data_IF_287842666400
#
_entry.id   IF_287842666400
#
_cell.length_a   1.000
_cell.length_b   1.000
_cell.length_c   1.000
_cell.angle_alpha   90.00
_cell.angle_beta   90.00
_cell.angle_gamma   90.00
#
_symmetry.space_group_name_H-M   'P 1'
#
loop_
_entity.id
_entity.type
_entity.pdbx_description
1 polymer ?
#
# COMPACT_ATOMS: atom_id res chain seq x y z
N UNK A 1 8.56 -11.38 -6.45
CA UNK A 1 8.97 -10.65 -5.54
C UNK A 1 7.60 -9.90 -4.98
N UNK A 2 7.89 -9.45 -3.98
CA UNK A 2 6.84 -8.93 -2.63
C UNK A 2 6.86 -7.18 -2.88
N UNK A 3 5.21 -6.70 -2.84
CA UNK A 3 5.45 -5.21 -2.78
C UNK A 3 5.47 -4.83 -1.29
N UNK A 4 6.09 -3.35 -1.03
CA UNK A 4 5.66 -3.17 0.35
C UNK A 4 5.27 -1.53 0.11
N UNK A 5 4.37 -0.71 1.02
CA UNK A 5 4.57 0.45 1.39
C UNK A 5 4.53 0.79 2.40
N UNK A 6 5.56 2.19 2.80
CA UNK A 6 5.17 2.84 4.13
C UNK A 6 4.26 4.16 4.44
N UNK A 7 3.58 4.46 4.98
CA UNK A 7 3.22 5.57 5.39
C UNK A 7 3.27 6.05 6.37
N UNK A 8 3.68 7.50 6.92
CA UNK A 8 3.58 7.91 8.04
C UNK A 8 2.62 8.79 7.78
N UNK A 9 1.73 8.60 9.19
CA UNK A 9 0.10 9.42 9.38
C UNK A 9 0.75 10.62 9.57
N UNK A 10 1.46 11.21 10.22
CA UNK A 10 1.95 12.51 10.67
C UNK A 10 2.60 13.78 9.58
N UNK A 11 2.21 13.52 8.03
CA UNK A 11 2.16 14.22 6.95
C UNK A 11 3.43 13.75 5.91
N UNK A 12 4.29 12.42 5.94
CA UNK A 12 5.24 11.91 5.65
C UNK A 12 4.80 12.24 3.71
N UNK A 13 6.07 11.95 3.11
CA UNK A 13 5.47 10.87 1.38
C UNK A 13 5.38 9.49 1.80
N UNK A 14 4.46 9.14 1.34
CA UNK A 14 4.51 7.59 1.01
C UNK A 14 5.31 7.06 0.63
N UNK A 15 6.38 5.57 1.00
CA UNK A 15 7.83 5.55 0.72
C UNK A 15 6.78 3.92 -0.05
N UNK A 16 8.01 2.79 -0.68
CA UNK A 16 7.61 1.91 -1.11
C UNK A 16 8.21 1.28 -2.39
N UNK A 17 8.42 -0.04 -2.06
CA UNK A 17 9.52 -0.76 -3.25
C UNK A 17 9.17 -2.20 -3.07
N UNK A 18 9.59 -3.10 -3.71
CA UNK A 18 9.94 -4.43 -3.79
C UNK A 18 11.07 -5.32 -3.19
N UNK A 19 10.97 -6.75 -2.34
CA UNK A 19 11.48 -7.08 -2.34
C UNK A 19 11.43 -8.40 -2.32
N UNK A 20 12.83 -9.57 -2.56
CA UNK A 20 12.64 -10.73 -2.13
C UNK A 20 13.20 -11.82 -1.65
N UNK A 21 13.80 -11.34 -0.71
CA UNK A 21 14.67 -11.76 0.32
C UNK A 21 14.05 -11.48 2.25
N UNK A 22 13.69 -12.59 2.52
CA UNK A 22 13.05 -12.68 4.33
C UNK A 22 14.00 -11.24 4.92
N UNK A 23 15.09 -11.39 4.93
CA UNK A 23 15.91 -10.21 5.66
C UNK A 23 15.84 -8.67 5.41
N UNK A 24 15.36 -8.43 4.02
CA UNK A 24 14.52 -7.27 3.35
C UNK A 24 13.12 -6.49 4.62
N UNK A 25 12.43 -7.75 4.88
CA UNK A 25 11.64 -7.13 5.64
C UNK A 25 12.02 -6.77 7.05
N UNK A 26 12.73 -7.45 7.76
CA UNK A 26 13.11 -7.34 8.92
C UNK A 26 14.18 -6.41 8.81
N UNK A 27 14.80 -6.05 7.57
CA UNK A 27 15.29 -4.37 7.41
C UNK A 27 14.43 -3.14 7.35
N UNK A 28 13.75 -3.53 6.76
CA UNK A 28 12.18 -2.90 6.69
C UNK A 28 11.73 -1.90 8.19
N UNK A 29 11.35 -3.25 8.85
CA UNK A 29 10.79 -3.19 10.22
C UNK A 29 11.50 -1.96 10.70
N UNK A 30 13.27 -2.56 10.63
CA UNK A 30 14.00 -1.96 11.74
C UNK A 30 14.47 -0.05 10.95
N UNK A 31 14.29 -0.11 9.94
CA UNK A 31 14.42 0.96 9.12
C UNK A 31 13.11 2.24 9.20
N UNK A 32 11.98 1.47 9.09
CA UNK A 32 10.62 2.33 9.41
C UNK A 32 9.76 2.60 10.81
N UNK A 33 10.50 1.68 11.90
CA UNK A 33 10.08 1.11 13.13
C UNK A 33 8.35 1.38 12.84
N UNK A 34 7.58 0.85 12.21
CA UNK A 34 5.85 0.73 12.15
C UNK A 34 5.52 0.77 13.34
N UNK A 35 4.19 1.48 13.75
CA UNK A 35 3.58 0.93 14.73
C UNK A 35 2.59 -0.06 14.82
N UNK A 36 2.20 -0.45 13.43
CA UNK A 36 1.26 -1.15 12.77
C UNK A 36 2.33 -2.00 11.39
N UNK A 37 1.71 -3.32 11.36
CA UNK A 37 1.65 -4.18 10.16
C UNK A 37 0.80 -4.28 9.42
N UNK A 38 0.23 -4.07 7.83
CA UNK A 38 -0.81 -4.46 7.39
C UNK A 38 -0.55 -5.62 6.31
N UNK A 39 -0.93 -7.03 6.26
CA UNK A 39 -0.25 -8.08 5.38
C UNK A 39 -1.69 -8.18 4.44
N UNK A 40 -1.37 -8.60 3.83
CA UNK A 40 -2.00 -9.40 2.10
C UNK A 40 -2.70 -10.70 2.72
N UNK A 41 -4.06 -11.01 3.55
CA UNK A 41 -4.15 -12.16 3.94
C UNK A 41 -4.36 -13.01 2.38
N UNK A 42 -3.68 -14.20 2.49
CA UNK A 42 -3.47 -15.39 1.47
C UNK A 42 -4.16 -16.04 1.51
N UNK A 43 -5.38 -16.14 0.55
CA UNK A 43 -6.37 -17.04 0.44
C UNK A 43 -6.40 -17.93 -0.98
N UNK A 44 -6.49 -19.48 -0.82
CA UNK A 44 -6.57 -20.36 -1.77
C UNK A 44 -8.12 -20.58 -2.75
N UNK A 45 -7.96 -19.58 -3.45
CA UNK A 45 -9.28 -20.26 -4.46
C UNK A 45 -9.33 -21.80 -5.03
N UNK A 46 -10.57 -22.68 -4.49
CA UNK A 46 -10.15 -23.99 -5.52
C UNK A 46 -10.12 -23.58 -6.75
N UNK A 47 -10.35 -23.02 -7.24
CA UNK A 47 -10.51 -22.72 -8.99
C UNK A 47 -8.71 -22.18 -9.75
N UNK A 48 -8.05 -21.40 -8.46
CA UNK A 48 -6.69 -21.20 -9.09
C UNK A 48 -5.93 -22.28 -8.22
N UNK A 49 -6.31 -23.18 -7.07
CA UNK A 49 -5.55 -24.58 -6.45
C UNK A 49 -4.22 -24.86 -7.75
N UNK A 50 -5.30 -25.47 -8.52
CA UNK A 50 -4.98 -26.54 -10.17
C UNK A 50 -3.58 -25.55 -10.45
N UNK A 51 -3.59 -24.21 -10.30
CA UNK A 51 -2.32 -23.75 -10.97
C UNK A 51 -1.69 -22.62 -10.28
N UNK A 52 -0.99 -22.76 -9.08
CA UNK A 52 -0.62 -22.93 -8.03
C UNK A 52 0.43 -24.39 -7.07
N UNK A 53 -0.22 -25.39 -7.96
CA UNK A 53 -0.05 -26.92 -7.38
C UNK A 53 2.08 -26.93 -7.49
N UNK A 54 2.31 -26.06 -8.20
CA UNK A 54 3.60 -25.96 -8.72
C UNK A 54 4.62 -24.79 -7.97
N UNK A 55 3.74 -23.89 -7.50
CA UNK A 55 4.46 -22.72 -6.70
C UNK A 55 3.90 -23.05 -5.16
N UNK A 56 5.14 -23.85 -4.30
CA UNK A 56 5.15 -24.01 -3.54
C UNK A 56 4.45 -23.05 -2.81
N UNK A 57 3.57 -22.91 -1.75
CA UNK A 57 3.22 -22.17 -0.80
C UNK A 57 3.76 -20.73 -0.81
N UNK A 58 4.23 -20.17 -1.73
CA UNK A 58 5.03 -19.07 -1.15
C UNK A 58 3.91 -17.18 -0.86
N UNK A 59 3.45 -17.54 -1.24
CA UNK A 59 2.19 -16.28 -0.70
C UNK A 59 2.36 -16.80 0.56
N UNK A 60 1.64 -17.72 0.83
CA UNK A 60 1.30 -18.36 2.13
C UNK A 60 2.75 -18.46 3.55
N UNK A 61 3.62 -18.67 2.82
CA UNK A 61 5.58 -18.46 3.15
C UNK A 61 5.65 -17.36 3.46
N UNK A 62 5.45 -16.27 2.47
CA UNK A 62 5.52 -14.80 3.09
C UNK A 62 4.45 -14.51 3.83
N UNK A 63 3.41 -14.41 3.94
CA UNK A 63 2.37 -14.40 5.11
C UNK A 63 3.09 -14.28 6.34
N UNK A 64 2.93 -16.04 6.78
CA UNK A 64 3.60 -16.26 7.97
C UNK A 64 5.04 -15.53 7.74
N UNK A 65 5.99 -15.06 7.67
CA UNK A 65 7.00 -14.91 7.28
C UNK A 65 6.58 -13.25 8.49
N UNK A 66 6.30 -12.62 7.34
CA UNK A 66 5.56 -11.17 7.53
C UNK A 66 5.04 -11.31 9.34
N UNK A 67 3.98 -12.06 9.76
CA UNK A 67 3.58 -12.31 10.92
C UNK A 67 4.90 -12.63 12.14
N UNK A 68 5.44 -13.55 11.67
CA UNK A 68 5.89 -13.75 12.54
C UNK A 68 7.19 -12.89 12.77
N UNK A 69 7.76 -12.23 11.93
CA UNK A 69 8.61 -11.19 12.17
C UNK A 69 7.57 -9.74 12.88
N UNK A 70 6.46 -9.54 12.71
CA UNK A 70 5.77 -8.85 13.31
C UNK A 70 5.60 -9.17 14.65
N UNK A 71 5.46 -10.10 15.51
CA UNK A 71 5.38 -11.00 16.68
C UNK A 71 6.78 -10.70 17.44
N UNK A 72 7.89 -11.12 16.45
CA UNK A 72 8.94 -10.74 17.20
C UNK A 72 9.53 -9.46 17.83
N UNK A 73 9.06 -8.40 17.06
CA UNK A 73 9.20 -7.22 17.09
C UNK A 73 7.99 -6.23 18.28
N UNK A 74 7.07 -7.79 18.44
CA UNK A 74 6.13 -7.21 19.15
C UNK A 74 4.97 -5.71 18.58
N UNK A 75 5.31 -5.78 17.05
CA UNK A 75 4.43 -4.85 16.41
C UNK A 75 2.69 -5.61 15.84
N UNK A 76 1.74 -4.99 16.44
CA UNK A 76 0.61 -5.22 16.05
C UNK A 76 0.83 -5.33 14.76
N UNK A 77 -0.60 -6.40 13.82
CA UNK A 77 -0.48 -6.80 12.90
C UNK A 77 -1.92 -7.44 12.28
N UNK A 78 -2.16 -6.87 10.85
CA UNK A 78 -3.33 -7.32 10.30
C UNK A 78 -3.63 -7.90 9.47
N UNK A 79 -4.21 -9.29 9.28
CA UNK A 79 -4.19 -9.69 7.87
C UNK A 79 -5.39 -9.04 6.90
N UNK A 80 -5.57 -8.52 6.17
CA UNK A 80 -6.74 -7.82 5.17
C UNK A 80 -6.80 -8.55 3.76
N UNK A 81 -8.15 -8.75 3.06
CA UNK A 81 -8.40 -9.19 2.37
C UNK A 81 -7.98 -8.43 0.55
N UNK A 82 -7.19 -9.20 0.11
CA UNK A 82 -7.04 -8.15 -1.61
C UNK A 82 -8.16 -7.68 -2.27
N UNK A 83 -9.27 -8.48 -2.16
CA UNK A 83 -10.66 -7.87 -3.02
C UNK A 83 -10.87 -6.23 -2.18
N UNK A 84 -10.72 -5.95 -0.92
CA UNK A 84 -11.13 -4.45 -0.75
C UNK A 84 -10.11 -3.23 -1.39
N UNK A 85 -8.65 -3.38 -1.15
CA UNK A 85 -7.72 -2.78 -2.01
C UNK A 85 -7.67 -2.63 -3.14
N UNK A 86 -8.46 -3.79 -4.05
CA UNK A 86 -8.04 -3.79 -5.25
C UNK A 86 -9.48 -3.12 -6.20
N UNK A 87 -10.09 -2.33 -5.77
CA UNK A 87 -11.22 -1.78 -5.27
C UNK A 87 -11.17 -0.17 -5.41
N UNK A 88 -9.99 0.39 -4.61
CA UNK A 88 -9.27 1.15 -4.70
C UNK A 88 -9.11 1.74 -5.88
N UNK A 89 -9.71 2.61 -6.31
CA UNK A 89 -9.30 3.58 -7.59
C UNK A 89 -8.43 4.65 -7.29
N UNK A 90 -7.25 5.11 -7.45
CA UNK A 90 -6.47 6.26 -7.08
C UNK A 90 -6.04 7.23 -8.38
N UNK A 91 -6.91 6.93 -9.46
CA UNK A 91 -6.95 7.67 -10.15
C UNK A 91 -5.16 7.59 -11.24
N UNK A 92 -5.40 8.51 -12.04
CA UNK A 92 -4.12 8.72 -13.24
C UNK A 92 -3.20 9.23 -12.54
N UNK A 93 -1.97 8.94 -12.69
CA UNK A 93 -1.04 10.09 -11.57
C UNK A 93 0.10 9.41 -10.51
N UNK A 94 -0.32 7.86 -9.92
CA UNK A 94 0.37 7.42 -8.91
C UNK A 94 1.79 7.13 -9.34
N UNK A 95 2.38 7.61 -8.89
CA UNK A 95 3.92 7.70 -9.21
C UNK A 95 5.10 5.68 -8.41
N UNK A 96 4.12 5.07 -7.69
CA UNK A 96 4.49 3.31 -7.66
C UNK A 96 4.28 2.91 -8.53
N UNK A 97 5.19 1.99 -8.73
CA UNK A 97 4.66 0.62 -9.56
C UNK A 97 3.81 -0.58 -8.87
N UNK A 98 3.26 -1.58 -9.93
CA UNK A 98 2.14 -2.22 -9.69
C UNK A 98 2.07 -2.63 -8.12
N UNK A 99 3.16 -3.70 -7.82
CA UNK A 99 3.12 -4.34 -6.53
C UNK A 99 3.30 -3.36 -5.29
N UNK A 100 4.07 -2.42 -5.17
CA UNK A 100 4.19 -1.36 -4.14
C UNK A 100 2.45 -0.49 -4.43
N UNK A 101 2.12 -0.55 -5.39
CA UNK A 101 0.57 0.45 -5.58
C UNK A 101 -0.22 -0.41 -4.14
N UNK A 102 0.05 -1.41 -4.66
CA UNK A 102 -1.63 -2.83 -4.21
C UNK A 102 -0.86 -2.73 -2.89
N UNK A 103 0.24 -2.56 -2.29
CA UNK A 103 0.67 -2.98 -0.64
C UNK A 103 0.32 -1.06 -0.22
N UNK A 104 -0.03 -0.51 -0.78
CA UNK A 104 0.05 1.11 -0.47
C UNK A 104 -1.59 1.19 -0.32
N UNK A 105 -2.76 0.59 -1.80
CA UNK A 105 -3.60 0.65 -1.31
C UNK A 105 -4.45 -0.35 -0.01
N UNK A 106 -3.54 -1.11 0.45
CA UNK A 106 -4.28 -2.14 1.93
C UNK A 106 -4.09 -1.25 2.94
N UNK A 107 -2.66 -0.17 2.88
CA UNK A 107 -2.82 1.19 3.67
C UNK A 107 -3.95 1.67 4.20
N UNK A 108 -4.28 2.06 2.84
CA UNK A 108 -5.69 3.36 2.80
C UNK A 108 -6.60 2.70 3.38
N UNK A 109 -6.95 1.49 2.53
CA UNK A 109 -8.00 0.92 3.29
C UNK A 109 -8.34 0.78 4.82
N UNK A 110 -7.20 0.04 5.78
CA UNK A 110 -6.77 0.44 6.85
C UNK A 110 -7.29 1.39 7.38
N UNK A 111 -6.68 2.66 6.88
CA UNK A 111 -6.67 3.64 7.52
C UNK A 111 -8.46 4.42 7.22
N UNK A 112 -9.02 4.15 6.21
CA UNK A 112 -10.50 4.41 6.38
C UNK A 112 -11.23 3.72 7.43
N UNK A 113 -11.09 2.10 7.53
CA UNK A 113 -11.55 1.40 8.16
C UNK A 113 -11.33 1.99 9.87
N UNK A 114 -10.09 2.74 10.33
CA UNK A 114 -9.55 3.08 11.46
C UNK A 114 -10.86 4.66 11.76
N UNK A 115 -11.09 5.27 10.26
CA UNK A 115 -11.69 6.71 10.75
C UNK A 115 -10.67 7.80 10.18
N UNK A 116 -9.11 7.35 10.24
CA UNK A 116 -8.05 8.05 9.87
C UNK A 116 -7.82 8.67 8.98
N UNK A 117 -9.07 8.37 7.97
CA UNK A 117 -8.34 8.85 6.52
C UNK A 117 -9.73 8.67 5.90
N UNK A 118 -10.22 10.34 5.21
CA UNK A 118 -11.19 10.27 4.03
C UNK A 118 -10.76 10.31 3.04
N UNK A 119 -10.89 8.98 2.58
CA UNK A 119 -10.33 8.47 0.71
C UNK A 119 -10.62 10.27 -0.14
N UNK A 120 -9.03 10.63 -0.68
CA UNK A 120 -9.42 11.46 -1.19
C UNK A 120 -10.49 12.21 -2.49
N UNK A 121 -11.61 12.75 -1.91
CA UNK A 121 -13.03 12.36 -2.42
C UNK A 121 -12.23 13.23 -4.04
N UNK A 122 -13.21 12.79 -4.61
CA UNK A 122 -12.71 13.36 -6.29
C UNK A 122 -13.11 14.54 -6.47
N UNK A 123 -14.00 15.45 -5.83
CA UNK A 123 -14.25 16.60 -5.07
C UNK A 123 -13.19 17.52 -5.56
N UNK A 124 -11.80 17.36 -4.63
CA UNK A 124 -11.36 17.94 -4.23
C UNK A 124 -9.70 18.23 -5.72
N UNK A 125 -10.38 17.77 -6.74
CA UNK A 125 -9.55 18.54 -7.96
C UNK A 125 -9.77 19.23 -8.56
N UNK A 126 -11.33 19.69 -8.72
CA UNK A 126 -11.29 20.97 -9.30
C UNK A 126 -11.29 22.68 -8.67
N UNK A 127 -10.49 22.45 -7.44
CA UNK A 127 -10.04 23.77 -6.70
C UNK A 127 -8.35 23.80 -6.44
N UNK A 128 -8.04 23.29 -7.54
CA UNK A 128 -6.54 23.22 -7.83
C UNK A 128 -6.29 23.85 -9.42
N UNK A 129 -7.50 24.21 -9.91
CA UNK A 129 -6.92 25.07 -11.38
C UNK A 129 -7.09 26.78 -11.32
N UNK A 130 -5.60 26.69 -11.17
CA UNK A 130 -5.55 28.33 -11.62
C UNK A 130 -5.71 28.76 -12.20
N UNK A 131 -7.45 29.69 -11.42
CA UNK A 131 -7.73 30.63 -12.25
C UNK A 131 -6.72 31.87 -12.54
N UNK A 132 -6.28 32.54 -13.81
CA UNK A 132 -5.58 33.79 -14.07
C UNK A 132 -4.47 33.29 -14.13
N UNK A 133 -4.41 33.32 -15.80
CA UNK A 133 -3.23 34.85 -16.36
C UNK A 133 -4.50 35.29 -16.95
N UNK A 134 -4.97 36.47 -16.49
CA UNK A 134 -4.93 37.65 -17.38
C UNK A 134 -3.80 38.05 -18.27
N UNK A 135 -3.86 37.71 -19.59
CA UNK A 135 -2.92 38.79 -20.43
C UNK A 135 -3.07 40.25 -20.16
N UNK A 136 -2.18 41.08 -19.87
CA UNK A 136 -2.27 42.71 -19.76
C UNK A 136 -1.61 43.10 -20.94
N UNK A 137 -2.52 43.91 -21.81
CA UNK A 137 -2.18 44.47 -23.00
C UNK A 137 -0.92 45.41 -22.82
N UNK A 138 -0.30 44.71 -23.89
CA UNK A 138 1.33 45.88 -24.48
C UNK A 138 0.99 47.36 -24.93
N UNK A 139 1.04 48.52 -24.22
CA UNK A 139 0.71 49.86 -24.72
C UNK A 139 2.40 50.32 -25.37
N UNK A 140 2.31 50.27 -26.51
CA UNK A 140 3.70 51.02 -26.60
C UNK A 140 3.92 53.01 -26.51
#
# INVERSE_FOLDING_TARGET
TTGWAFLDTAGGTPLGGTFSKWADVEQLILTHEPDQIIIEAFRLYPSASSRLKWNDLIAAQVFGACAAMADKYLIPWHAQNAVEAKRLDLGRGNRFHKHTLDAYKHILVWLKKQGETDAPKEEDRERERPTGTACEPATD
#
